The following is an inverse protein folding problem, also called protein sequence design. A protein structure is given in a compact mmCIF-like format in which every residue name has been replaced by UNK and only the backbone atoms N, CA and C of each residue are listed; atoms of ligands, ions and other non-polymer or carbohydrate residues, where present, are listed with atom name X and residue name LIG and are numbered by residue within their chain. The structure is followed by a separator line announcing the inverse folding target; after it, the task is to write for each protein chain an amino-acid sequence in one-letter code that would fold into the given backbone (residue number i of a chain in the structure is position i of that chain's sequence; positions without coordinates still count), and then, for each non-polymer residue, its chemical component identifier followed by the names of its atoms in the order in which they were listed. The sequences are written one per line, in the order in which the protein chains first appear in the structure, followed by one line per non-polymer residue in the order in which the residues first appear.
data_IF_066689939306
#
_entry.id   IF_066689939306
#
_cell.length_a   1.000
_cell.length_b   1.000
_cell.length_c   1.000
_cell.angle_alpha   90.00
_cell.angle_beta   90.00
_cell.angle_gamma   90.00
#
_symmetry.space_group_name_H-M   'P 1'
#
loop_
_entity.id
_entity.type
_entity.pdbx_description
1 polymer ?
#
# COMPACT_ATOMS: atom_id res chain seq x y z
N UNK A 1 -7.04 0.00 35.47
CA UNK A 1 -7.18 1.73 35.23
C UNK A 1 -6.67 1.41 34.07
N UNK A 2 -7.87 2.11 33.11
CA UNK A 2 -7.26 1.88 31.81
C UNK A 2 -7.67 3.65 31.43
N UNK A 3 -6.56 4.30 31.16
CA UNK A 3 -6.16 4.97 30.54
C UNK A 3 -6.44 5.55 29.23
N UNK A 4 -7.32 5.92 28.83
CA UNK A 4 -8.15 6.62 27.17
C UNK A 4 -7.54 7.67 26.70
N UNK A 5 -6.56 7.32 25.98
CA UNK A 5 -6.15 8.77 25.29
C UNK A 5 -6.76 9.23 24.15
N UNK A 6 -7.43 10.70 24.84
CA UNK A 6 -8.48 11.64 23.68
C UNK A 6 -7.18 12.54 22.97
N UNK A 7 -7.14 11.70 22.51
CA UNK A 7 -6.44 13.29 21.40
C UNK A 7 -7.25 13.99 20.86
N UNK A 8 -6.60 15.20 20.92
CA UNK A 8 -7.40 16.46 20.41
C UNK A 8 -7.62 16.83 18.62
N UNK A 9 -8.70 16.62 18.13
CA UNK A 9 -8.72 16.07 16.60
C UNK A 9 -8.28 17.90 16.39
N UNK A 10 -7.71 18.76 16.88
CA UNK A 10 -7.88 20.31 16.29
C UNK A 10 -6.59 21.16 15.75
N UNK A 11 -5.66 19.70 15.84
CA UNK A 11 -3.75 20.43 15.33
C UNK A 11 -3.28 19.96 14.04
N UNK A 12 -4.34 19.22 13.30
CA UNK A 12 -3.73 18.56 11.86
C UNK A 12 -4.52 19.55 11.06
N UNK A 13 -3.62 20.35 10.18
CA UNK A 13 -3.36 20.91 8.94
C UNK A 13 -2.70 19.62 8.17
N UNK A 14 -3.70 18.77 7.33
CA UNK A 14 -3.50 18.21 6.51
C UNK A 14 -2.51 18.49 5.74
N UNK A 15 -1.35 18.92 5.32
CA UNK A 15 -1.00 19.60 3.87
C UNK A 15 -1.26 18.41 3.00
N UNK A 16 -1.52 18.68 1.80
CA UNK A 16 -1.35 17.90 0.76
C UNK A 16 0.23 17.28 0.63
N UNK A 17 0.16 15.71 0.55
CA UNK A 17 1.73 15.47 0.44
C UNK A 17 2.80 15.17 1.39
N UNK A 18 1.53 15.37 2.72
CA UNK A 18 2.78 14.93 4.11
C UNK A 18 4.01 13.41 3.60
N UNK A 19 3.14 12.69 3.48
CA UNK A 19 4.20 11.53 2.90
C UNK A 19 5.33 11.57 2.07
N UNK A 20 5.20 12.63 1.34
CA UNK A 20 6.92 13.05 0.87
C UNK A 20 7.72 14.08 1.36
N UNK A 21 7.04 14.23 2.86
CA UNK A 21 7.84 14.77 3.67
C UNK A 21 9.45 14.52 4.01
N UNK A 22 10.52 14.62 4.11
CA UNK A 22 11.98 13.63 4.35
C UNK A 22 12.67 13.11 3.11
N UNK A 23 11.76 13.21 1.84
CA UNK A 23 12.51 12.14 0.98
C UNK A 23 13.12 13.08 0.03
N UNK A 24 14.58 12.12 0.12
CA UNK A 24 16.04 13.27 -0.16
C UNK A 24 15.24 13.59 -2.14
N UNK A 25 15.86 14.93 -2.17
CA UNK A 25 15.77 15.46 -3.90
C UNK A 25 16.06 14.95 -4.96
N UNK A 26 18.06 14.15 -4.35
CA UNK A 26 18.38 13.22 -5.33
C UNK A 26 18.72 11.74 -5.13
N UNK A 27 17.34 11.65 -4.49
CA UNK A 27 17.66 9.69 -4.09
C UNK A 27 17.23 9.47 -5.44
N UNK A 28 17.02 8.08 -4.86
CA UNK A 28 16.32 6.64 -6.23
C UNK A 28 14.67 7.10 -5.71
N UNK A 29 14.35 7.09 -4.71
CA UNK A 29 12.73 6.94 -4.39
C UNK A 29 12.49 8.00 -4.74
N UNK A 30 13.26 9.86 -4.96
CA UNK A 30 12.40 10.93 -5.65
C UNK A 30 12.46 10.97 -7.16
N UNK A 31 13.56 9.85 -7.94
CA UNK A 31 13.15 9.44 -9.16
C UNK A 31 12.20 8.61 -9.73
N UNK A 32 11.66 7.44 -8.75
CA UNK A 32 10.65 6.88 -8.41
C UNK A 32 9.85 7.21 -8.74
N UNK A 33 9.20 8.15 -8.01
CA UNK A 33 8.06 8.60 -7.94
C UNK A 33 7.79 9.62 -9.13
N UNK A 34 9.22 10.25 -9.79
CA UNK A 34 9.24 11.41 -10.69
C UNK A 34 8.39 10.31 -12.15
N UNK A 35 8.90 9.43 -12.14
CA UNK A 35 8.67 8.53 -12.93
C UNK A 35 7.41 7.90 -13.02
N UNK A 36 6.50 8.06 -12.22
CA UNK A 36 5.05 7.24 -11.48
C UNK A 36 4.25 7.98 -11.59
N UNK A 37 4.29 9.72 -11.78
CA UNK A 37 3.23 10.93 -11.51
C UNK A 37 2.02 10.48 -12.15
N UNK A 38 2.21 10.20 -13.61
CA UNK A 38 1.28 9.97 -14.34
C UNK A 38 0.51 8.93 -13.91
N UNK A 39 1.06 7.91 -13.75
CA UNK A 39 0.19 6.65 -12.92
C UNK A 39 -0.53 6.62 -11.96
N UNK A 40 0.14 6.99 -11.25
CA UNK A 40 -0.40 7.47 -9.32
C UNK A 40 -1.45 8.61 -9.47
N UNK A 41 -1.58 9.44 -10.77
CA UNK A 41 -2.44 10.51 -10.93
C UNK A 41 -4.06 9.72 -11.02
N UNK A 42 -3.51 8.73 -11.91
CA UNK A 42 -4.65 7.90 -12.90
C UNK A 42 -5.49 6.59 -11.55
N UNK A 43 -4.23 6.45 -10.66
CA UNK A 43 -4.57 5.08 -9.91
C UNK A 43 -5.62 6.30 -8.52
N UNK A 44 -5.52 7.46 -8.56
CA UNK A 44 -6.21 8.19 -7.64
C UNK A 44 -7.50 8.84 -8.54
N UNK A 45 -7.41 9.31 -9.52
CA UNK A 45 -8.56 9.21 -10.04
C UNK A 45 -9.32 8.26 -10.85
N UNK A 46 -8.77 7.42 -10.72
CA UNK A 46 -9.76 6.22 -10.87
C UNK A 46 -11.01 5.97 -10.38
N UNK A 47 -11.89 5.58 -10.76
CA UNK A 47 -13.48 5.84 -10.28
C UNK A 47 -13.70 4.53 -8.74
N UNK A 48 -12.96 3.26 -8.73
CA UNK A 48 -12.88 2.64 -7.70
C UNK A 48 -12.30 3.69 -6.19
N UNK A 49 -11.59 4.18 -7.03
CA UNK A 49 -10.91 5.10 -5.92
C UNK A 49 -11.83 6.37 -5.24
N UNK A 50 -12.00 7.01 -6.55
CA UNK A 50 -13.46 8.12 -6.32
C UNK A 50 -14.42 7.83 -5.52
N UNK A 51 -15.28 6.47 -5.41
CA UNK A 51 -16.22 5.86 -5.19
C UNK A 51 -16.07 5.41 -3.78
N UNK A 52 -14.80 5.37 -3.68
CA UNK A 52 -14.56 5.36 -1.94
C UNK A 52 -14.35 6.82 -1.39
N UNK A 53 -13.90 7.78 -1.73
CA UNK A 53 -13.72 9.15 -1.50
C UNK A 53 -15.05 9.60 -1.59
N UNK A 54 -15.95 9.42 -2.08
CA UNK A 54 -17.28 10.42 -2.35
C UNK A 54 -18.23 9.21 -1.23
N UNK A 55 -18.24 8.24 -1.12
CA UNK A 55 -18.90 7.12 -0.51
C UNK A 55 -19.95 6.66 -1.50
N UNK A 56 -19.35 6.71 -2.84
CA UNK A 56 -20.52 5.97 -3.88
C UNK A 56 -20.41 4.85 -4.41
N UNK A 57 -19.33 4.27 -3.76
CA UNK A 57 -18.37 3.13 -4.48
C UNK A 57 -19.49 1.50 -4.11
N UNK A 58 -19.98 0.70 -5.30
CA UNK A 58 -20.19 -0.41 -4.85
C UNK A 58 -20.17 -1.38 -4.12
N UNK A 59 -20.69 -1.76 -2.73
CA UNK A 59 -19.98 -2.64 -1.69
C UNK A 59 -19.72 -4.00 -2.50
N UNK A 60 -20.40 -4.69 -3.67
CA UNK A 60 -20.16 -5.82 -4.25
C UNK A 60 -18.33 -5.41 -4.70
N UNK A 61 -17.97 -4.49 -5.58
CA UNK A 61 -16.55 -4.30 -5.69
C UNK A 61 -15.42 -3.93 -4.68
N UNK A 62 -16.14 -3.81 -3.59
CA UNK A 62 -15.41 -3.41 -2.50
C UNK A 62 -15.10 -4.67 -1.85
N UNK A 63 -15.83 -5.66 -2.00
CA UNK A 63 -16.22 -6.80 -1.03
C UNK A 63 -15.05 -7.85 -2.08
N UNK A 64 -14.97 -7.90 -3.68
CA UNK A 64 -14.60 -8.21 -4.59
C UNK A 64 -12.79 -7.97 -3.95
N UNK A 65 -12.92 -6.82 -4.02
CA UNK A 65 -11.51 -5.90 -3.70
C UNK A 65 -10.85 -6.67 -2.24
N UNK A 66 -11.69 -6.99 -1.09
CA UNK A 66 -10.63 -7.00 -0.09
C UNK A 66 -10.91 -8.54 -0.08
N UNK A 67 -10.99 -9.26 -0.90
CA UNK A 67 -11.05 -10.73 -1.31
C UNK A 67 -9.79 -10.91 -2.26
N UNK A 68 -9.72 -9.97 -3.40
CA UNK A 68 -8.50 -10.10 -4.01
C UNK A 68 -7.64 -9.79 -3.35
N UNK A 69 -7.05 -8.93 -2.56
CA UNK A 69 -6.40 -7.74 -1.71
C UNK A 69 -5.99 -8.75 -0.37
N UNK A 70 -7.11 -9.67 0.59
CA UNK A 70 -6.57 -10.49 1.19
C UNK A 70 -5.52 -11.56 0.19
N UNK A 71 -5.77 -12.12 -0.64
CA UNK A 71 -5.02 -13.17 -1.30
C UNK A 71 -3.97 -12.56 -1.79
N UNK A 72 -3.43 -11.39 -2.22
CA UNK A 72 -2.11 -10.80 -2.41
C UNK A 72 -1.38 -10.35 -0.93
N UNK A 73 -1.79 -10.55 -0.24
CA UNK A 73 -1.45 -10.43 1.41
C UNK A 73 -0.72 -11.31 1.26
N UNK A 74 -0.78 -12.93 0.92
CA UNK A 74 0.18 -13.82 1.23
C UNK A 74 1.22 -14.06 0.59
N UNK A 75 1.22 -13.13 -0.78
CA UNK A 75 2.08 -13.20 -1.74
C UNK A 75 3.80 -12.34 -1.54
N UNK A 76 2.39 -10.96 -1.24
CA UNK A 76 3.32 -9.83 -0.91
C UNK A 76 4.31 -10.24 0.40
N UNK A 77 3.51 -10.80 1.86
CA UNK A 77 4.38 -11.23 2.80
C UNK A 77 5.58 -12.24 2.29
N UNK A 78 5.18 -13.30 0.97
CA UNK A 78 6.38 -14.01 0.73
C UNK A 78 7.19 -13.38 -0.16
N UNK A 79 6.61 -12.24 -0.45
CA UNK A 79 8.19 -11.08 -1.41
C UNK A 79 9.50 -10.61 -0.15
N UNK A 80 8.45 -10.32 1.15
CA UNK A 80 9.18 -9.67 2.61
C UNK A 80 10.24 -10.57 3.05
N UNK A 81 10.00 -11.95 2.94
CA UNK A 81 10.48 -13.32 3.64
C UNK A 81 11.33 -13.77 2.49
N UNK A 82 11.43 -13.56 1.25
CA UNK A 82 12.97 -13.17 -0.20
C UNK A 82 13.67 -12.12 0.57
N UNK A 83 12.87 -11.61 0.72
CA UNK A 83 13.91 -10.33 1.40
C UNK A 83 14.78 -10.35 2.02
N UNK A 84 14.14 -11.34 3.47
CA UNK A 84 14.96 -11.67 4.42
C UNK A 84 16.27 -12.51 3.90
N UNK A 85 15.63 -13.75 3.17
CA UNK A 85 16.78 -14.82 2.55
C UNK A 85 17.96 -13.92 1.28
N UNK A 86 17.72 -12.63 1.09
CA UNK A 86 18.57 -11.77 -0.05
C UNK A 86 18.91 -10.66 0.82
N UNK A 87 18.79 -10.88 1.99
CA UNK A 87 19.96 -9.28 2.79
C UNK A 87 21.05 -9.67 2.88
N UNK A 88 22.03 -9.49 2.85
CA UNK A 88 23.51 -9.45 3.49
C UNK A 88 23.62 -8.58 4.89
N UNK A 89 23.09 -7.75 5.02
CA UNK A 89 23.14 -6.90 6.38
C UNK A 89 21.95 -7.26 7.32
N UNK A 90 22.47 -8.05 8.74
CA UNK A 90 21.41 -8.50 9.93
C UNK A 90 20.61 -6.87 9.77
N UNK A 91 21.01 -5.88 10.05
CA UNK A 91 19.86 -5.11 10.17
C UNK A 91 18.62 -4.78 9.12
N UNK A 92 19.02 -5.17 7.36
CA UNK A 92 17.83 -5.18 6.84
C UNK A 92 17.10 -6.56 6.84
N UNK A 93 17.56 -7.48 7.24
CA UNK A 93 17.12 -8.76 7.58
C UNK A 93 15.91 -8.65 8.49
N UNK A 94 15.85 -7.94 9.44
CA UNK A 94 15.37 -7.60 10.67
C UNK A 94 14.04 -6.88 10.49
N UNK A 95 14.80 -5.97 9.68
CA UNK A 95 13.40 -5.00 8.71
C UNK A 95 12.20 -5.73 7.87
N UNK A 96 12.92 -6.76 7.05
CA UNK A 96 12.05 -7.37 6.25
C UNK A 96 11.21 -8.34 6.97
N UNK A 97 11.74 -9.20 8.49
CA UNK A 97 11.32 -9.82 8.86
C UNK A 97 10.50 -9.52 9.66
N UNK A 98 10.38 -8.28 10.36
CA UNK A 98 9.40 -7.42 10.87
C UNK A 98 8.37 -6.82 10.17
N UNK A 99 8.66 -6.88 8.50
CA UNK A 99 6.96 -6.50 7.78
C UNK A 99 6.53 -7.82 7.70
N UNK A 100 6.96 -8.87 7.61
CA UNK A 100 6.73 -10.20 7.61
C UNK A 100 5.68 -10.61 8.76
N UNK A 101 6.03 -10.21 10.00
CA UNK A 101 5.12 -10.80 10.88
C UNK A 101 4.14 -9.91 10.86
N UNK A 102 4.32 -8.21 10.94
CA UNK A 102 3.27 -7.38 10.58
C UNK A 102 2.19 -7.55 9.55
N UNK A 103 2.48 -8.12 8.41
CA UNK A 103 1.24 -8.52 7.74
C UNK A 103 0.33 -9.64 7.99
N UNK A 104 1.65 -10.78 8.70
CA UNK A 104 0.78 -12.13 8.86
C UNK A 104 0.14 -11.86 10.23
N UNK A 105 0.01 -11.22 11.00
CA UNK A 105 -0.58 -10.74 12.59
C UNK A 105 -1.22 -9.60 12.28
N UNK A 106 -0.52 -8.37 12.02
CA UNK A 106 -1.13 -7.15 11.97
C UNK A 106 -2.71 -7.15 10.58
N UNK A 107 -1.93 -6.39 9.57
CA UNK A 107 -2.85 -6.42 8.29
C UNK A 107 -3.88 -7.65 8.15
N UNK A 108 -3.61 -8.90 8.16
CA UNK A 108 -4.63 -9.79 8.08
C UNK A 108 -5.58 -9.64 8.93
N UNK A 109 -5.05 -9.69 10.03
CA UNK A 109 -6.20 -9.53 11.27
C UNK A 109 -6.95 -8.28 11.35
N UNK A 110 -6.41 -7.13 10.46
CA UNK A 110 -7.61 -5.89 10.19
C UNK A 110 -8.18 -6.48 9.05
N UNK A 111 -8.41 -6.97 7.80
CA UNK A 111 -9.00 -7.60 6.95
C UNK A 111 -9.91 -8.76 7.30
N UNK A 112 -9.66 -9.88 8.24
CA UNK A 112 -10.52 -10.27 8.68
C UNK A 112 -11.57 -9.81 9.62
N UNK A 113 -11.19 -8.92 10.17
CA UNK A 113 -12.06 -8.14 10.95
C UNK A 113 -13.21 -7.10 10.16
N UNK A 114 -13.20 -6.68 8.91
CA UNK A 114 -13.37 -5.76 7.95
C UNK A 114 -14.47 -7.01 6.65
N UNK A 115 -13.64 -7.80 6.51
CA UNK A 115 -14.72 -9.12 6.10
C UNK A 115 -15.44 -9.49 6.51
N UNK A 116 -15.32 -10.17 8.05
CA UNK A 116 -16.31 -10.11 8.72
C UNK A 116 -18.03 -8.75 8.70
N UNK A 117 -17.40 -7.83 8.55
CA UNK A 117 -18.62 -7.03 8.69
C UNK A 117 -19.44 -6.41 7.37
N UNK A 118 -18.45 -7.09 6.74
CA UNK A 118 -18.91 -7.24 4.83
C UNK A 118 -19.95 -8.23 4.77
N UNK A 119 -19.64 -9.38 6.13
CA UNK A 119 -20.43 -10.67 5.68
C UNK A 119 -19.77 -11.94 4.75
N UNK A 120 -18.50 -11.30 4.78
CA UNK A 120 -17.47 -12.34 4.21
C UNK A 120 -16.94 -13.49 5.39
N UNK A 121 -17.36 -14.53 4.79
CA UNK A 121 -16.59 -15.49 6.18
C UNK A 121 -15.16 -16.15 5.41
N UNK A 122 -14.59 -16.35 6.21
CA UNK A 122 -13.30 -16.45 6.52
C UNK A 122 -13.15 -17.74 5.57
N UNK A 123 -13.71 -18.47 5.72
CA UNK A 123 -14.02 -19.78 4.44
C UNK A 123 -13.72 -19.49 2.86
N UNK A 124 -14.97 -18.52 2.49
CA UNK A 124 -14.40 -17.97 1.30
C UNK A 124 -13.90 -17.43 1.01
N UNK A 125 -12.98 -16.37 1.81
CA UNK A 125 -11.62 -15.15 1.73
C UNK A 125 -10.76 -16.35 1.44
N UNK A 126 -10.55 -17.75 2.15
CA UNK A 126 -8.81 -18.72 2.38
C UNK A 126 -9.68 -19.41 0.92
N UNK A 127 -10.52 -19.58 0.18
CA UNK A 127 -11.32 -20.25 -1.11
C UNK A 127 -11.30 -19.44 -1.71
N UNK A 128 -10.71 -18.05 -1.82
CA UNK A 128 -10.64 -16.93 -3.22
C UNK A 128 -9.54 -17.70 -3.82
N UNK A 129 -9.73 -17.64 -4.94
CA UNK A 129 -9.04 -17.29 -6.02
C UNK A 129 -8.64 -16.45 -6.95
N UNK A 130 -6.96 -15.97 -6.68
CA UNK A 130 -6.59 -15.13 -7.40
C UNK A 130 -7.12 -15.04 -8.86
N UNK A 131 -7.21 -13.58 -9.03
CA UNK A 131 -7.61 -13.17 -10.54
C UNK A 131 -6.40 -13.14 -11.14
N UNK A 132 -6.02 -13.26 -12.89
CA UNK A 132 -5.06 -13.12 -13.28
C UNK A 132 -4.35 -11.94 -13.25
N UNK A 133 -4.85 -10.77 -12.57
CA UNK A 133 -4.26 -9.52 -12.38
C UNK A 133 -3.28 -9.59 -11.66
N UNK A 134 -4.51 -9.98 -10.32
CA UNK A 134 -3.24 -10.38 -8.79
C UNK A 134 -2.19 -11.21 -8.92
N UNK A 135 -2.41 -12.58 -9.31
CA UNK A 135 -1.55 -13.74 -9.80
C UNK A 135 -0.08 -13.02 -10.87
N UNK A 136 -0.34 -11.95 -12.08
CA UNK A 136 0.49 -11.36 -12.63
C UNK A 136 1.32 -10.43 -11.63
N UNK A 137 1.12 -9.38 -10.98
CA UNK A 137 1.51 -8.83 -10.55
C UNK A 137 1.98 -9.77 -9.20
N UNK A 138 1.70 -10.34 -8.26
CA UNK A 138 2.46 -10.98 -7.22
C UNK A 138 3.38 -12.10 -7.90
N UNK A 139 3.47 -12.46 -9.21
CA UNK A 139 4.29 -13.43 -9.82
C UNK A 139 5.28 -12.74 -10.35
N UNK A 140 5.08 -11.60 -10.86
CA UNK A 140 6.09 -10.33 -11.09
C UNK A 140 6.53 -9.95 -9.79
N UNK A 141 6.75 -9.60 -8.71
CA UNK A 141 6.78 -9.30 -7.74
C UNK A 141 8.10 -10.54 -7.20
N UNK A 142 7.59 -11.75 -6.95
CA UNK A 142 8.21 -12.96 -6.87
C UNK A 142 9.67 -13.15 -7.12
N UNK A 143 9.22 -13.19 -8.62
CA UNK A 143 10.31 -12.81 -9.95
C UNK A 143 11.20 -11.87 -9.65
N UNK A 144 10.95 -11.02 -9.31
CA UNK A 144 12.11 -9.82 -8.98
C UNK A 144 12.46 -10.10 -7.65
N UNK A 145 12.26 -10.74 -6.63
CA UNK A 145 12.64 -10.91 -5.31
C UNK A 145 13.73 -12.43 -5.34
N UNK A 146 13.51 -13.34 -6.65
CA UNK A 146 14.25 -14.44 -6.89
C UNK A 146 15.20 -14.17 -7.92
N UNK A 147 15.11 -13.36 -9.13
CA UNK A 147 16.44 -12.97 -10.07
C UNK A 147 17.39 -12.06 -9.39
N UNK A 148 16.85 -10.68 -8.35
CA UNK A 148 17.42 -9.97 -8.22
C UNK A 148 17.96 -10.08 -6.36
N UNK A 149 18.10 -8.67 -5.72
CA UNK A 149 18.94 -8.27 -4.32
C UNK A 149 17.41 -7.90 -3.74
N UNK A 150 18.09 -7.52 -2.46
CA UNK A 150 17.30 -6.85 -1.37
C UNK A 150 17.05 -5.89 -1.86
N UNK A 151 17.39 -4.86 -2.76
CA UNK A 151 17.38 -3.57 -3.11
C UNK A 151 16.34 -3.65 -4.27
N UNK A 152 16.43 -4.60 -5.08
CA UNK A 152 15.18 -4.45 -5.92
C UNK A 152 13.64 -5.13 -5.11
N UNK A 153 13.82 -6.19 -4.49
CA UNK A 153 12.76 -6.02 -3.40
C UNK A 153 12.00 -5.14 -2.70
N UNK A 154 13.25 -3.74 -2.20
CA UNK A 154 12.38 -2.74 -1.35
C UNK A 154 11.78 -2.20 -2.45
N UNK A 155 12.31 -2.18 -3.67
CA UNK A 155 11.54 -1.13 -4.83
C UNK A 155 9.91 -1.41 -4.90
N UNK A 156 10.10 -2.88 -5.24
CA UNK A 156 8.89 -4.00 -5.24
C UNK A 156 7.61 -3.30 -4.66
N UNK A 157 7.96 -3.43 -3.21
CA UNK A 157 6.89 -3.36 -2.35
C UNK A 157 7.11 -2.14 -1.69
N UNK A 158 7.90 -0.85 -1.98
CA UNK A 158 7.19 0.50 -1.71
C UNK A 158 6.98 1.29 -2.75
N UNK A 159 6.43 0.36 -3.81
CA UNK A 159 5.11 0.80 -4.78
C UNK A 159 3.63 0.89 -4.36
N UNK A 160 3.59 -0.13 -3.57
CA UNK A 160 2.36 -0.36 -3.21
C UNK A 160 1.91 0.20 -1.88
N UNK A 161 3.27 0.18 -1.00
CA UNK A 161 3.56 0.72 0.29
C UNK A 161 2.92 2.26 0.32
N UNK A 162 3.54 2.82 -0.54
CA UNK A 162 3.38 4.60 -0.89
C UNK A 162 2.26 4.99 -1.58
N UNK A 163 1.51 4.41 -2.83
CA UNK A 163 0.47 4.47 -3.53
C UNK A 163 -0.19 4.64 -2.56
N UNK A 164 -1.11 3.39 -1.83
CA UNK A 164 -2.17 3.50 -0.87
C UNK A 164 -2.09 4.55 0.77
N UNK A 165 -0.89 5.37 0.80
CA UNK A 165 -0.68 6.35 1.70
C UNK A 165 -0.93 7.60 0.47
N UNK A 166 -0.50 7.44 -0.48
CA UNK A 166 -0.77 8.71 -0.81
C UNK A 166 -2.23 8.82 -1.44
N UNK A 167 -2.95 7.78 -2.09
CA UNK A 167 -4.44 7.92 -2.45
C UNK A 167 -5.30 8.35 -1.02
N UNK A 168 -5.03 7.84 0.52
CA UNK A 168 -5.23 7.92 1.73
C UNK A 168 -5.76 9.33 2.12
N UNK A 169 -3.98 9.80 2.08
CA UNK A 169 -3.76 11.20 2.40
C UNK A 169 -4.89 12.15 1.16
N UNK A 170 -4.96 11.73 0.22
CA UNK A 170 -5.41 13.14 -0.72
C UNK A 170 -6.95 12.77 -0.63
N UNK A 171 -7.49 11.74 -0.71
CA UNK A 171 -8.96 11.28 -0.28
C UNK A 171 -9.16 12.14 1.08
N UNK A 172 -8.42 12.46 2.32
CA UNK A 172 -8.51 12.83 3.03
C UNK A 172 -8.52 14.14 3.40
N UNK A 173 -7.84 15.21 2.53
CA UNK A 173 -7.38 16.31 2.14
C UNK A 173 -8.41 16.89 0.63
N UNK A 174 -8.74 15.85 0.14
CA UNK A 174 -10.21 16.62 -0.67
C UNK A 174 -11.20 15.96 -0.60
N UNK A 175 -11.63 15.43 0.54
CA UNK A 175 -13.06 15.59 0.70
C UNK A 175 -13.04 15.38 2.55
N UNK A 176 -12.42 16.63 3.49
CA UNK A 176 -12.69 16.94 4.59
C UNK A 176 -14.43 16.65 4.96
N UNK A 177 -14.44 16.68 6.22
CA UNK A 177 -15.78 16.47 7.23
C UNK A 177 -16.11 18.10 7.00
N UNK A 178 -17.34 18.39 7.04
CA UNK A 178 -18.57 19.02 7.07
C UNK A 178 -19.39 19.19 8.59
N UNK A 179 -19.88 20.08 9.39
CA UNK A 179 -20.29 19.93 10.42
C UNK A 179 -22.09 19.76 9.98
N UNK A 180 -22.28 19.51 8.63
CA UNK A 180 -23.41 18.75 8.20
C UNK A 180 -23.31 17.52 7.35
N UNK A 181 -22.04 17.29 6.96
CA UNK A 181 -21.61 15.92 6.51
C UNK A 181 -20.41 15.34 6.95
N UNK A 182 -20.17 13.89 7.31
CA UNK A 182 -19.18 13.53 7.29
C UNK A 182 -18.36 13.22 5.96
N UNK A 183 -16.75 13.49 6.76
CA UNK A 183 -15.98 13.36 5.34
C UNK A 183 -15.24 12.38 4.94
N UNK A 184 -14.93 11.86 4.14
CA UNK A 184 -14.28 10.49 3.52
C UNK A 184 -13.53 9.49 4.69
N UNK A 185 -12.97 9.96 5.66
CA UNK A 185 -12.59 9.58 6.97
C UNK A 185 -13.63 8.71 8.16
N UNK A 186 -14.79 9.57 8.12
CA UNK A 186 -15.75 9.34 8.96
C UNK A 186 -17.32 8.30 8.17
N UNK A 187 -16.95 8.55 6.71
CA UNK A 187 -17.62 7.32 5.84
C UNK A 187 -17.88 6.13 7.07
N UNK A 188 -19.03 5.56 6.66
CA UNK A 188 -19.53 4.51 8.22
C UNK A 188 -19.04 3.21 7.31
N UNK A 189 -18.51 3.27 6.38
CA UNK A 189 -18.57 2.11 5.53
C UNK A 189 -16.81 2.07 4.96
N UNK A 190 -16.32 3.04 4.55
CA UNK A 190 -15.34 3.22 3.77
C UNK A 190 -13.83 3.86 4.42
N UNK A 191 -14.81 4.40 5.79
CA UNK A 191 -13.75 5.55 6.48
C UNK A 191 -12.64 4.86 7.57
N UNK A 192 -12.81 3.40 7.48
CA UNK A 192 -12.05 2.64 8.33
C UNK A 192 -10.71 2.27 7.29
N UNK A 193 -10.70 1.95 5.89
CA UNK A 193 -9.90 1.80 4.85
C UNK A 193 -9.19 2.76 4.91
N UNK A 194 -9.87 4.00 4.79
CA UNK A 194 -9.24 5.46 4.33
C UNK A 194 -8.24 6.23 5.89
N UNK A 195 -8.74 6.08 6.94
CA UNK A 195 -8.45 6.26 8.08
C UNK A 195 -6.97 5.13 8.38
N UNK A 196 -6.89 3.95 8.02
CA UNK A 196 -5.87 2.80 8.24
C UNK A 196 -5.04 3.07 7.03
N UNK A 197 -4.95 3.69 6.23
CA UNK A 197 -3.39 4.40 4.90
C UNK A 197 -3.70 5.56 5.45
N UNK A 198 -4.06 6.55 6.15
CA UNK A 198 -3.79 8.19 5.87
C UNK A 198 -3.44 8.10 7.97
N UNK A 199 -3.21 6.97 8.50
CA UNK A 199 -2.20 7.09 9.90
C UNK A 199 -1.52 7.09 10.09
N UNK A 200 -0.83 7.89 11.02
CA UNK A 200 0.51 7.85 11.34
C UNK A 200 1.27 6.65 11.49
N UNK A 201 0.54 5.90 12.11
CA UNK A 201 1.38 4.53 11.76
C UNK A 201 1.45 3.96 10.73
N UNK A 202 0.98 3.89 9.73
CA UNK A 202 0.99 3.87 8.14
C UNK A 202 2.11 4.24 7.68
N UNK A 203 2.12 5.94 7.89
CA UNK A 203 3.56 6.87 7.70
C UNK A 203 4.26 6.47 8.24
N UNK A 204 4.96 6.04 9.24
CA UNK A 204 5.88 5.95 9.85
C UNK A 204 6.21 4.41 9.08
N UNK A 205 5.66 3.58 8.67
CA UNK A 205 6.69 2.46 8.10
C UNK A 205 6.86 2.66 6.96
N UNK A 206 6.01 3.41 6.12
CA UNK A 206 6.19 3.91 5.00
C UNK A 206 7.54 4.89 5.12
N UNK A 207 7.96 5.34 6.05
CA UNK A 207 9.30 6.55 6.24
C UNK A 207 10.39 5.42 6.61
N UNK A 208 9.91 4.02 6.94
CA UNK A 208 11.09 2.78 7.54
C UNK A 208 11.71 2.08 5.74
N UNK A 209 10.65 2.14 5.25
CA UNK A 209 10.59 1.43 3.66
C UNK A 209 11.81 2.62 2.74
N UNK A 210 11.40 3.63 2.78
CA UNK A 210 11.98 4.88 1.98
C UNK A 210 13.17 4.49 2.55
N UNK A 211 13.55 4.73 3.87
CA UNK A 211 15.14 4.89 4.11
C UNK A 211 16.01 3.57 3.98
N UNK A 212 15.26 2.29 4.15
CA UNK A 212 15.77 0.98 3.97
C UNK A 212 16.05 1.33 2.14
N UNK A 213 15.22 1.56 1.17
CA UNK A 213 15.42 1.72 -0.18
C UNK A 213 16.47 2.55 -0.44
N UNK A 214 16.63 3.79 0.06
CA UNK A 214 17.64 4.61 -0.06
C UNK A 214 19.16 4.09 0.11
N UNK A 215 19.17 3.13 1.39
CA UNK A 215 20.38 3.02 2.07
C UNK A 215 20.77 1.77 1.22
N UNK A 216 20.28 0.57 0.88
CA UNK A 216 20.10 0.17 0.16
C UNK A 216 20.55 0.42 -1.85
N UNK A 217 20.11 1.33 -2.30
CA UNK A 217 20.51 1.97 -3.30
C UNK A 217 21.74 2.72 -3.35
N UNK A 218 22.39 3.18 -2.17
CA UNK A 218 23.62 3.55 -1.94
C UNK A 218 25.01 2.66 -2.82
N UNK A 219 25.99 3.26 -3.45
CA UNK A 219 27.13 3.05 -4.27
C UNK A 219 26.20 1.97 -5.47
N UNK A 220 25.07 2.12 -5.79
CA UNK A 220 25.07 1.29 -6.93
C UNK A 220 25.16 2.21 -8.22
N UNK A 221 25.62 1.31 -8.53
CA UNK A 221 25.88 1.96 -10.47
C UNK A 221 24.56 2.26 -11.18
N UNK A 222 24.45 3.71 -11.92
CA UNK A 222 23.22 3.88 -12.57
C UNK A 222 22.81 3.35 -13.13
N UNK A 223 22.93 1.94 -14.23
CA UNK A 223 22.17 0.75 -14.27
C UNK A 223 21.13 -0.04 -13.55
N UNK A 224 21.97 -0.33 -12.25
CA UNK A 224 21.04 -0.61 -11.21
C UNK A 224 20.00 0.37 -10.81
N UNK A 225 20.07 1.38 -10.57
CA UNK A 225 19.45 2.85 -9.93
C UNK A 225 18.45 2.78 -10.85
N UNK A 226 18.40 2.70 -12.52
CA UNK A 226 17.48 2.79 -13.64
C UNK A 226 16.20 1.34 -13.24
N UNK A 227 17.47 0.65 -12.98
CA UNK A 227 16.50 -0.98 -13.03
C UNK A 227 15.57 -0.96 -11.79
N UNK A 228 16.05 -0.49 -10.44
CA UNK A 228 15.17 -0.11 -9.42
C UNK A 228 13.84 0.99 -10.02
N UNK A 229 14.01 1.74 -10.63
CA UNK A 229 13.14 2.85 -11.04
C UNK A 229 12.16 1.98 -12.02
N UNK A 230 12.68 1.10 -12.91
CA UNK A 230 11.94 -0.02 -13.77
C UNK A 230 11.23 -0.61 -13.03
N UNK A 231 11.57 -1.36 -11.52
CA UNK A 231 10.73 -2.45 -11.01
C UNK A 231 9.62 -1.26 -10.36
N UNK A 232 9.95 -0.47 -9.64
CA UNK A 232 9.29 0.37 -8.98
C UNK A 232 7.74 0.84 -9.79
N UNK A 233 8.08 1.82 -11.36
CA UNK A 233 7.05 1.62 -12.16
C UNK A 233 6.22 0.58 -12.22
N UNK A 234 6.75 -0.84 -12.76
CA UNK A 234 6.06 -1.78 -13.37
C UNK A 234 5.16 -1.89 -12.06
N UNK A 235 5.59 -2.14 -10.55
CA UNK A 235 4.75 -2.11 -9.73
C UNK A 235 3.16 -1.58 -9.77
N UNK A 236 3.62 0.17 -10.12
CA UNK A 236 2.64 1.22 -10.16
C UNK A 236 1.88 1.16 -11.12
N UNK A 237 2.20 0.36 -12.12
CA UNK A 237 1.41 -0.17 -13.25
C UNK A 237 0.57 -1.15 -12.64
N UNK A 238 1.01 -2.60 -12.03
CA UNK A 238 -0.04 -3.31 -11.59
C UNK A 238 -0.71 -2.48 -10.54
N UNK A 239 -0.39 -1.75 -9.91
CA UNK A 239 -1.56 -0.68 -9.02
C UNK A 239 -2.80 -0.63 -9.72
N UNK A 240 -2.69 0.19 -10.84
CA UNK A 240 -3.53 1.01 -11.49
C UNK A 240 -4.55 -0.56 -12.20
N UNK A 241 -4.02 -1.88 -12.45
CA UNK A 241 -4.27 -2.70 -12.95
C UNK A 241 -5.80 -3.32 -12.16
N UNK A 242 -4.79 -3.58 -10.88
CA UNK A 242 -5.52 -3.52 -9.83
C UNK A 242 -6.83 -3.47 -9.39
N UNK A 243 -6.59 -1.54 -9.34
CA UNK A 243 -7.82 -0.85 -9.06
C UNK A 243 -9.05 -1.37 -10.61
N UNK A 244 -9.03 -1.28 -12.17
CA UNK A 244 -8.88 -2.13 -12.76
C UNK A 244 -10.10 -3.14 -12.76
N UNK A 245 -9.46 -4.22 -12.52
CA UNK A 245 -9.73 -5.38 -11.71
C UNK A 245 -10.86 -5.03 -11.03
N UNK A 246 -10.31 -4.35 -9.80
CA UNK A 246 -11.74 -4.54 -8.52
C UNK A 246 -12.92 -3.53 -8.90
N UNK A 247 -12.63 -2.79 -10.28
CA UNK A 247 -13.52 -1.63 -10.90
C UNK A 247 -14.28 -2.76 -11.82
N UNK A 248 -14.07 -3.81 -12.54
CA UNK A 248 -14.27 -4.52 -13.43
C UNK A 248 -15.42 -5.93 -12.23
N UNK A 249 -14.55 -6.25 -11.27
CA UNK A 249 -14.64 -7.65 -10.84
C UNK A 249 -14.02 -8.71 -11.65
N UNK A 250 -13.19 -8.20 -12.57
CA UNK A 250 -12.38 -9.34 -13.43
C UNK A 250 -12.01 -10.47 -12.39
N UNK A 251 -12.26 -11.92 -12.63
CA UNK A 251 -11.94 -13.29 -12.06
C UNK A 251 -9.94 -13.83 -12.24
#
# INVERSE_FOLDING_TARGET
MSETFKMNAADAGCTKNAWREGIRPDGVVSRMLAATEEIWENCHRHPFVQGIADGSLDHEKFCFYMLQDYVYLFDYARVFAIGVAKAKDPGVMRIFANYVQQIMSGEMDIHRGYMKRLGISLEDAERTVPSLDNLSYTSYMIRIAYDDGAAEVAAAILSCALSYEAIAERIVAEHPGTPTRPGAADHPFYGEWVQGYASPGYHAANRELIDLTERLAEGLSELRLQHLVEVFVNCSRYELLFWDMAWEMRP
#
